data_IF_165618720838
#
_entry.id   IF_165618720838
#
_cell.length_a   1.000
_cell.length_b   1.000
_cell.length_c   1.000
_cell.angle_alpha   90.00
_cell.angle_beta   90.00
_cell.angle_gamma   90.00
#
_symmetry.space_group_name_H-M   'P 1'
#
loop_
_entity.id
_entity.type
_entity.pdbx_description
1 polymer ?
#
# COMPACT_ATOMS: atom_id res chain seq x y z
N UNK A 1 -20.89 43.45 -6.58
CA UNK A 1 -20.27 42.45 -7.41
C UNK A 1 -18.93 41.95 -6.73
N UNK A 2 -17.59 42.51 -7.10
CA UNK A 2 -16.76 42.21 -6.32
C UNK A 2 -16.74 41.45 -4.85
N UNK A 3 -17.25 42.07 -3.84
CA UNK A 3 -17.50 41.59 -2.88
C UNK A 3 -18.21 40.16 -2.74
N UNK A 4 -18.53 40.01 -3.43
CA UNK A 4 -19.16 38.20 -3.33
C UNK A 4 -18.61 37.52 -4.42
N UNK A 5 -17.87 37.72 -4.87
CA UNK A 5 -16.59 36.58 -5.49
C UNK A 5 -15.88 36.22 -5.13
N UNK A 6 -15.19 37.60 -4.30
CA UNK A 6 -14.26 37.11 -2.78
C UNK A 6 -14.38 36.02 -1.99
N UNK A 7 -16.31 36.05 -1.42
CA UNK A 7 -16.18 35.24 -0.29
C UNK A 7 -16.39 33.73 -1.25
N UNK A 8 -17.15 33.81 -2.26
CA UNK A 8 -17.26 32.38 -3.44
C UNK A 8 -15.69 31.42 -3.26
N UNK A 9 -14.67 33.29 -3.75
CA UNK A 9 -13.51 32.07 -3.79
C UNK A 9 -12.80 31.34 -2.56
N UNK A 10 -13.20 32.74 -1.32
CA UNK A 10 -12.48 32.41 -0.02
C UNK A 10 -13.50 30.42 0.35
N UNK A 11 -14.41 30.37 0.27
CA UNK A 11 -15.59 29.30 0.90
C UNK A 11 -14.93 28.04 -0.51
N UNK A 12 -14.60 28.54 -1.61
CA UNK A 12 -13.95 27.01 -2.43
C UNK A 12 -12.74 26.59 -1.89
N UNK A 13 -12.11 27.57 -1.23
CA UNK A 13 -11.03 27.20 -0.57
C UNK A 13 -10.62 26.17 0.37
N UNK A 14 -11.92 25.97 0.95
CA UNK A 14 -12.08 25.17 1.83
C UNK A 14 -12.59 23.85 1.68
N UNK A 15 -13.20 23.58 0.44
CA UNK A 15 -13.51 22.14 0.44
C UNK A 15 -11.96 21.16 0.07
N UNK A 16 -10.41 21.96 -0.40
CA UNK A 16 -9.64 21.11 -0.72
C UNK A 16 -8.88 20.77 0.73
N UNK A 17 -9.40 19.40 1.16
CA UNK A 17 -8.02 18.74 1.88
C UNK A 17 -7.77 18.91 3.50
N UNK A 18 -8.83 18.64 4.23
CA UNK A 18 -8.76 18.26 5.89
C UNK A 18 -8.49 16.81 5.30
N UNK A 19 -7.16 16.78 5.32
CA UNK A 19 -6.19 15.62 5.26
C UNK A 19 -5.52 15.96 6.34
N UNK A 20 -6.02 16.16 7.58
CA UNK A 20 -5.02 15.94 8.27
C UNK A 20 -4.18 14.81 8.61
N UNK A 21 -2.89 15.44 7.68
CA UNK A 21 -1.80 14.44 7.98
C UNK A 21 -1.55 13.63 9.28
N UNK A 22 -2.67 12.64 9.81
CA UNK A 22 -2.20 12.03 10.66
C UNK A 22 -0.41 11.52 10.07
N UNK A 23 -0.12 11.65 11.40
CA UNK A 23 1.18 11.46 11.22
C UNK A 23 1.39 9.75 11.15
N UNK A 24 1.44 9.62 10.35
CA UNK A 24 1.05 8.01 9.20
C UNK A 24 2.82 7.32 9.87
N UNK A 25 2.46 6.47 10.54
CA UNK A 25 4.32 5.93 10.99
C UNK A 25 4.70 5.65 9.92
N UNK A 26 4.31 5.24 8.35
CA UNK A 26 4.64 5.15 6.76
C UNK A 26 3.36 5.50 5.75
N UNK A 27 4.52 5.54 4.66
CA UNK A 27 3.32 6.13 3.57
C UNK A 27 3.65 4.90 2.10
N UNK A 28 2.49 4.91 1.38
CA UNK A 28 2.13 3.94 0.40
C UNK A 28 4.00 4.05 -0.23
N UNK A 29 4.35 4.78 -0.66
CA UNK A 29 5.97 5.21 -1.05
C UNK A 29 6.67 4.02 -0.30
N UNK A 30 6.63 3.90 1.49
CA UNK A 30 7.09 3.19 1.96
C UNK A 30 7.22 1.85 1.16
N UNK A 31 5.62 1.58 1.42
CA UNK A 31 5.12 0.13 0.85
C UNK A 31 5.66 -0.26 -0.27
N UNK A 32 5.69 0.77 -1.22
CA UNK A 32 6.57 0.40 -2.64
C UNK A 32 7.88 0.42 -2.72
N UNK A 33 8.25 0.42 -1.70
CA UNK A 33 10.07 0.65 -1.57
C UNK A 33 10.46 -0.85 -0.77
N UNK A 34 9.55 -1.30 -0.30
CA UNK A 34 9.63 -2.75 0.56
C UNK A 34 9.10 -3.87 -0.66
N UNK A 35 8.38 -3.18 -1.40
CA UNK A 35 7.83 -4.37 -2.65
C UNK A 35 8.49 -4.62 -3.33
N UNK A 36 9.44 -3.30 -3.94
CA UNK A 36 9.83 -3.21 -5.52
C UNK A 36 11.46 -4.13 -5.58
N UNK A 37 12.24 -4.89 -4.79
CA UNK A 37 12.87 -6.39 -4.52
C UNK A 37 12.02 -7.60 -4.93
N UNK A 38 10.49 -7.49 -4.61
CA UNK A 38 9.78 -8.64 -4.51
C UNK A 38 9.28 -8.70 -6.13
N UNK A 39 9.40 -7.74 -7.28
CA UNK A 39 8.81 -7.70 -8.68
C UNK A 39 9.73 -9.12 -9.35
N UNK A 40 10.83 -9.83 -9.27
CA UNK A 40 11.19 -10.53 -10.22
C UNK A 40 10.70 -11.81 -9.68
N UNK A 41 10.33 -12.31 -8.85
CA UNK A 41 8.99 -13.24 -8.18
C UNK A 41 8.09 -13.23 -8.42
N UNK A 42 7.51 -12.02 -8.42
CA UNK A 42 6.00 -11.36 -8.26
C UNK A 42 5.42 -11.58 -10.25
N UNK A 43 6.28 -11.58 -10.96
CA UNK A 43 6.07 -11.82 -12.66
C UNK A 43 6.43 -12.81 -12.94
N UNK A 44 6.94 -13.81 -11.98
CA UNK A 44 7.82 -15.28 -12.60
C UNK A 44 8.93 -15.37 -12.96
N UNK A 45 9.98 -14.15 -13.24
CA UNK A 45 10.88 -14.19 -13.28
C UNK A 45 12.05 -14.91 -12.51
N UNK A 46 11.51 -15.13 -11.30
CA UNK A 46 12.25 -15.90 -10.38
C UNK A 46 11.28 -17.23 -9.86
N UNK A 47 11.81 -17.96 -9.02
CA UNK A 47 10.92 -19.41 -8.23
C UNK A 47 11.34 -18.97 -6.86
N UNK A 48 11.90 -18.09 -6.37
CA UNK A 48 12.00 -17.99 -5.11
C UNK A 48 11.98 -16.44 -4.54
N UNK A 49 11.64 -15.93 -3.52
CA UNK A 49 12.01 -14.54 -3.18
C UNK A 49 13.01 -14.14 -2.79
N UNK A 50 13.41 -13.20 -3.92
CA UNK A 50 15.09 -12.55 -2.74
C UNK A 50 15.10 -12.39 -1.49
N UNK A 51 15.87 -12.45 -0.58
CA UNK A 51 16.40 -11.96 0.66
C UNK A 51 15.46 -10.46 1.21
N UNK A 52 15.84 -9.80 0.34
CA UNK A 52 15.51 -8.34 0.65
C UNK A 52 13.79 -8.35 0.32
N UNK A 53 13.28 -8.86 -0.68
CA UNK A 53 12.36 -9.25 -0.80
C UNK A 53 11.14 -9.52 0.35
N UNK A 54 11.90 -10.73 1.27
CA UNK A 54 11.27 -11.18 2.65
C UNK A 54 11.75 -10.09 3.53
N UNK A 55 12.32 -9.44 3.46
CA UNK A 55 12.86 -8.29 4.61
C UNK A 55 11.81 -6.31 4.66
N UNK A 56 11.55 -6.74 3.24
CA UNK A 56 10.36 -5.94 3.11
C UNK A 56 8.72 -6.23 3.53
N UNK A 57 8.78 -6.90 2.95
CA UNK A 57 8.13 -8.33 3.62
C UNK A 57 7.05 -8.37 5.33
N UNK A 58 8.40 -8.25 6.17
CA UNK A 58 8.72 -8.26 7.20
C UNK A 58 8.68 -6.93 7.78
N UNK A 59 8.99 -5.84 7.57
CA UNK A 59 8.81 -4.50 7.38
C UNK A 59 7.66 -3.90 7.76
N UNK A 60 7.11 -4.49 6.39
CA UNK A 60 5.33 -4.33 6.33
C UNK A 60 4.38 -5.01 7.61
N UNK A 61 4.88 -6.19 7.59
CA UNK A 61 3.88 -7.25 8.96
C UNK A 61 4.16 -5.44 10.02
N UNK A 62 5.42 -5.25 10.27
CA UNK A 62 6.16 -4.46 11.43
C UNK A 62 5.52 -3.10 11.54
N UNK A 63 5.01 -2.70 10.44
CA UNK A 63 4.18 -1.15 10.38
C UNK A 63 2.60 -1.86 10.78
N UNK A 64 2.29 -2.88 10.45
CA UNK A 64 1.06 -3.18 10.56
C UNK A 64 0.54 -3.45 11.96
N UNK A 65 0.73 -2.42 12.98
CA UNK A 65 0.06 -3.24 14.21
C UNK A 65 -1.37 -2.87 14.44
N UNK A 66 -1.69 -1.72 14.12
CA UNK A 66 -3.37 -1.19 14.51
C UNK A 66 -4.13 -1.74 13.37
N UNK A 67 -4.89 -1.67 13.80
CA UNK A 67 -6.14 -1.96 12.79
C UNK A 67 -6.19 -0.89 11.86
N UNK A 68 -5.79 0.51 11.94
CA UNK A 68 -5.78 1.42 11.33
C UNK A 68 -4.88 1.34 10.39
N UNK A 69 -3.55 1.02 10.67
CA UNK A 69 -1.99 0.68 10.20
C UNK A 69 -2.40 -0.49 9.02
N UNK A 70 -3.28 -1.29 9.42
CA UNK A 70 -3.44 -2.46 8.17
C UNK A 70 -4.21 -2.23 7.00
N UNK A 71 -5.17 -1.28 7.22
CA UNK A 71 -6.01 -0.62 6.55
C UNK A 71 -5.35 -0.12 5.48
N UNK A 72 -4.50 0.94 6.16
CA UNK A 72 -3.44 2.03 5.08
C UNK A 72 -2.97 1.12 4.42
N UNK A 73 -1.76 -0.16 5.16
CA UNK A 73 -0.78 -1.05 4.13
C UNK A 73 -1.87 -1.56 3.02
N UNK A 74 -2.66 -2.51 3.56
CA UNK A 74 -3.66 -2.61 2.57
C UNK A 74 -4.21 -1.94 1.26
N UNK A 75 -4.39 -0.84 1.45
CA UNK A 75 -4.56 0.35 0.22
C UNK A 75 -3.21 0.31 -0.38
N UNK A 76 -2.36 0.61 0.49
CA UNK A 76 -0.88 1.00 -0.26
C UNK A 76 -0.61 -0.46 -1.21
N UNK A 77 -0.57 -1.52 -0.26
CA UNK A 77 -0.46 -2.60 -0.94
C UNK A 77 -1.44 -3.08 -2.69
N UNK A 78 -2.72 -2.91 -2.15
CA UNK A 78 -3.57 -2.80 -3.39
C UNK A 78 -3.10 -1.71 -4.40
N UNK A 79 -2.70 -0.29 -4.01
CA UNK A 79 -2.37 0.36 -5.27
C UNK A 79 -0.81 0.13 -5.74
N UNK A 80 0.12 -0.29 -4.94
CA UNK A 80 1.63 -1.17 -5.79
C UNK A 80 0.77 -1.99 -6.62
N UNK A 81 0.45 -2.97 -6.04
CA UNK A 81 -0.27 -4.45 -6.94
C UNK A 81 -0.57 -4.26 -8.53
N UNK A 82 -1.73 -2.86 -8.17
CA UNK A 82 -2.37 -2.19 -9.32
C UNK A 82 -1.32 -1.47 -10.35
N UNK A 83 -0.22 -1.04 -10.07
CA UNK A 83 1.23 -0.74 -11.03
C UNK A 83 1.20 -1.51 -11.93
N UNK A 84 1.30 -2.94 -11.98
CA UNK A 84 2.13 -3.90 -12.55
C UNK A 84 0.86 -4.88 -13.27
N UNK A 85 0.78 -4.85 -14.08
CA UNK A 85 -0.56 -6.10 -15.28
C UNK A 85 0.39 -7.21 -14.72
N UNK A 86 0.84 -7.64 -15.38
CA UNK A 86 1.86 -9.15 -14.89
C UNK A 86 2.31 -9.68 -13.64
N UNK A 87 1.60 -9.30 -12.50
CA UNK A 87 1.88 -9.78 -11.52
C UNK A 87 0.96 -11.18 -11.49
N UNK A 88 1.71 -12.07 -11.01
CA UNK A 88 1.45 -13.86 -10.87
C UNK A 88 -0.03 -13.73 -9.06
N UNK A 89 -1.02 -13.71 -9.36
CA UNK A 89 -1.81 -13.47 -8.33
C UNK A 89 -1.42 -14.92 -7.21
N UNK A 90 -1.04 -15.90 -7.47
CA UNK A 90 -0.93 -16.98 -6.67
C UNK A 90 0.32 -16.21 -5.96
N UNK A 91 1.71 -16.15 -6.88
CA UNK A 91 2.87 -15.38 -6.40
C UNK A 91 2.50 -14.28 -5.13
N UNK A 92 2.16 -13.61 -5.80
CA UNK A 92 1.86 -12.41 -4.62
C UNK A 92 0.91 -12.93 -3.60
N UNK A 93 -0.16 -13.57 -3.79
CA UNK A 93 -1.00 -14.22 -2.50
C UNK A 93 0.23 -15.44 -1.30
N UNK A 94 0.77 -16.32 -1.80
CA UNK A 94 1.65 -17.44 -1.44
C UNK A 94 2.76 -16.39 -1.09
N UNK A 95 3.08 -15.07 -1.35
CA UNK A 95 4.75 -14.48 -1.11
C UNK A 95 4.62 -14.40 0.83
N UNK A 96 3.60 -13.94 1.32
CA UNK A 96 4.09 -14.04 2.93
C UNK A 96 4.57 -15.22 3.43
N UNK A 97 3.56 -15.95 3.26
CA UNK A 97 4.03 -17.37 3.83
C UNK A 97 4.97 -17.83 2.97
N UNK A 98 5.64 -17.65 1.94
CA UNK A 98 6.69 -18.09 1.41
C UNK A 98 8.29 -17.44 2.15
N UNK A 99 7.60 -16.04 2.94
CA UNK A 99 8.81 -15.16 3.16
C UNK A 99 9.01 -15.44 4.96
N UNK A 100 8.06 -16.36 5.25
CA UNK A 100 7.90 -16.92 6.49
C UNK A 100 7.28 -16.10 7.58
N UNK A 101 6.54 -15.05 7.07
CA UNK A 101 5.70 -14.12 7.50
C UNK A 101 4.36 -14.13 7.35
N UNK A 102 3.28 -14.69 7.69
CA UNK A 102 2.27 -15.05 7.68
C UNK A 102 1.56 -13.45 7.86
N UNK A 103 1.11 -12.58 6.87
CA UNK A 103 -0.07 -11.42 7.14
C UNK A 103 -1.26 -12.19 7.18
N UNK A 104 -2.55 -11.00 7.97
CA UNK A 104 -3.97 -11.73 7.73
C UNK A 104 -4.47 -11.66 6.78
N UNK A 105 -3.94 -10.53 6.01
CA UNK A 105 -4.17 -10.61 4.75
C UNK A 105 -3.43 -11.04 3.52
N UNK A 106 -3.95 -11.16 1.86
CA UNK A 106 -3.31 -11.53 0.86
C UNK A 106 -2.49 -10.37 0.35
N UNK A 107 -1.34 -10.69 -0.31
CA UNK A 107 -1.20 -9.32 -1.39
C UNK A 107 -2.06 -9.19 -2.31
N UNK A 108 -3.02 -8.82 -3.03
CA UNK A 108 -3.38 -8.51 -4.47
C UNK A 108 -3.87 -7.58 -4.58
N UNK A 109 -4.37 -7.44 -5.53
CA UNK A 109 -4.83 -5.90 -6.53
C UNK A 109 -6.60 -5.84 -6.45
N UNK A 110 -6.92 -6.85 -5.72
CA UNK A 110 -8.88 -7.53 -5.88
C UNK A 110 -8.83 -7.28 -4.05
N UNK A 111 -7.91 -7.23 -3.33
CA UNK A 111 -8.04 -7.37 -1.66
C UNK A 111 -9.06 -6.17 -1.67
N UNK A 112 -9.95 -6.06 -0.38
CA UNK A 112 -10.85 -5.27 0.00
C UNK A 112 -10.50 -5.26 1.29
N UNK A 113 -9.51 -3.88 1.53
CA UNK A 113 -9.40 -3.46 2.46
C UNK A 113 -9.92 -2.46 4.03
N UNK A 114 -11.00 -3.21 3.89
CA UNK A 114 -12.21 -2.57 4.37
C UNK A 114 -12.56 -3.67 5.91
N UNK A 115 -12.12 -4.79 5.68
CA UNK A 115 -12.65 -6.20 6.26
C UNK A 115 -12.01 -6.31 7.21
#
# INVERSE_FOLDING_TARGET
MIKVFLCVIGVLAMAHMMVEPSQAAFTCTDVDRCLVQCMPYLVGNATVPAPACCDGVKKIKGMTITTEDKRQACGCVKDAANKYQNIKEDASSGLPTKCGVPLSYPISKNIDCNT
#
